data_IF_745868016447
#
_entry.id   IF_745868016447
#
_cell.length_a   1.000
_cell.length_b   1.000
_cell.length_c   1.000
_cell.angle_alpha   90.00
_cell.angle_beta   90.00
_cell.angle_gamma   90.00
#
_symmetry.space_group_name_H-M   'P 1'
#
loop_
_entity.id
_entity.type
_entity.pdbx_description
1 polymer ?
#
# COMPACT_ATOMS: atom_id res chain seq x y z
N UNK A 1 62.70 51.62 25.88
CA UNK A 1 61.94 51.31 25.06
C UNK A 1 61.30 49.71 25.77
N UNK A 2 60.15 50.12 25.98
CA UNK A 2 59.41 49.03 26.85
C UNK A 2 58.73 47.86 25.38
N UNK A 3 59.21 46.81 25.74
CA UNK A 3 58.49 45.49 24.63
C UNK A 3 57.04 45.34 25.66
N UNK A 4 55.57 45.42 24.85
CA UNK A 4 55.05 44.93 25.43
C UNK A 4 54.35 43.31 24.49
N UNK A 5 54.66 42.54 25.61
CA UNK A 5 54.34 41.30 24.95
C UNK A 5 52.85 41.30 24.91
N UNK A 6 52.04 41.07 23.94
CA UNK A 6 50.91 40.33 24.07
C UNK A 6 50.57 38.85 23.99
N UNK A 7 49.80 38.69 24.79
CA UNK A 7 48.92 37.25 25.32
C UNK A 7 47.60 37.10 24.67
N UNK A 8 48.15 35.99 23.74
CA UNK A 8 46.91 35.38 22.98
C UNK A 8 46.12 34.33 23.80
N UNK A 9 45.05 34.84 24.33
CA UNK A 9 43.96 33.91 24.61
C UNK A 9 43.29 32.97 23.66
N UNK A 10 44.03 31.90 23.46
CA UNK A 10 43.42 30.40 22.92
C UNK A 10 42.09 29.68 23.46
N UNK A 11 40.63 30.28 22.93
CA UNK A 11 39.53 30.01 23.05
C UNK A 11 39.46 28.72 22.41
N UNK A 12 39.74 27.46 23.29
CA UNK A 12 39.23 26.46 22.77
C UNK A 12 37.91 26.04 22.61
N UNK A 13 37.16 25.82 21.57
CA UNK A 13 36.04 25.04 21.44
C UNK A 13 35.89 23.81 21.29
N UNK A 14 35.16 23.65 22.55
CA UNK A 14 34.60 22.27 22.56
C UNK A 14 33.51 22.03 21.84
N UNK A 15 33.48 21.11 21.20
CA UNK A 15 32.70 20.99 19.92
C UNK A 15 31.51 19.26 20.89
N UNK A 16 30.62 19.96 21.51
CA UNK A 16 29.83 18.66 22.09
C UNK A 16 29.52 17.90 20.79
N UNK A 17 29.78 16.49 21.67
CA UNK A 17 28.67 15.07 20.36
C UNK A 17 27.71 15.26 20.14
N UNK A 18 27.46 15.94 18.86
CA UNK A 18 25.83 15.57 18.37
C UNK A 18 25.82 14.37 18.95
N UNK A 19 24.85 13.87 19.65
CA UNK A 19 23.98 12.50 20.00
C UNK A 19 22.62 12.91 18.80
N UNK A 20 23.48 11.44 17.95
CA UNK A 20 22.16 10.77 16.77
C UNK A 20 21.24 10.52 17.52
N UNK A 21 20.05 11.07 17.85
CA UNK A 21 18.41 10.36 18.28
C UNK A 21 18.51 9.40 17.12
N UNK A 22 18.51 8.69 18.34
CA UNK A 22 18.02 7.23 17.73
C UNK A 22 16.88 7.25 16.92
N UNK A 23 16.22 7.42 15.56
CA UNK A 23 14.98 6.78 15.30
C UNK A 23 14.07 5.82 16.57
N UNK A 24 13.02 6.46 17.11
CA UNK A 24 12.21 5.12 17.44
C UNK A 24 11.71 4.25 16.36
N UNK A 25 11.74 2.96 16.47
CA UNK A 25 11.19 1.82 15.97
C UNK A 25 10.03 2.11 15.39
N UNK A 26 9.91 2.19 14.19
CA UNK A 26 8.16 2.51 13.36
C UNK A 26 8.15 1.29 13.89
N UNK A 27 6.56 1.30 14.39
CA UNK A 27 6.35 0.15 14.57
C UNK A 27 5.46 -0.58 12.91
N UNK A 28 5.49 -1.83 12.93
CA UNK A 28 5.77 -2.49 11.45
C UNK A 28 4.76 -2.11 10.93
N UNK A 29 4.70 -1.64 10.05
CA UNK A 29 3.41 -1.73 8.99
C UNK A 29 3.31 -2.75 8.50
N UNK A 30 2.12 -3.62 8.88
CA UNK A 30 1.58 -4.83 8.18
C UNK A 30 0.50 -4.54 7.50
N UNK A 31 0.14 -5.02 5.97
CA UNK A 31 -0.70 -5.38 5.44
C UNK A 31 -1.42 -6.76 5.63
N UNK A 32 -2.56 -6.36 5.97
CA UNK A 32 -3.29 -7.13 6.59
C UNK A 32 -4.10 -8.20 5.41
N UNK A 33 -4.07 -9.45 5.16
CA UNK A 33 -5.03 -10.23 5.02
C UNK A 33 -6.82 -9.08 5.00
N UNK A 34 -7.23 -9.31 3.49
CA UNK A 34 -8.73 -9.03 4.00
C UNK A 34 -10.02 -9.16 4.95
N UNK A 35 -10.56 -8.23 5.96
CA UNK A 35 -11.20 -8.46 6.74
C UNK A 35 -12.75 -8.74 6.62
N UNK A 36 -13.50 -9.30 6.87
CA UNK A 36 -15.16 -10.03 6.39
C UNK A 36 -15.80 -9.56 5.61
N UNK A 37 -16.17 -11.00 4.87
CA UNK A 37 -17.13 -10.98 3.54
C UNK A 37 -18.84 -10.91 3.87
N UNK A 38 -19.04 -9.67 3.26
CA UNK A 38 -20.54 -10.32 2.78
C UNK A 38 -20.59 -10.44 1.65
N UNK A 39 -21.10 -11.48 0.61
CA UNK A 39 -21.40 -12.19 -0.46
C UNK A 39 -22.30 -11.29 -1.42
N UNK A 40 -21.75 -9.83 -2.29
CA UNK A 40 -22.50 -9.42 -3.32
C UNK A 40 -21.94 -9.40 -4.38
N UNK A 41 -21.54 -8.93 -5.69
CA UNK A 41 -20.58 -8.43 -6.35
C UNK A 41 -19.96 -7.37 -6.31
N UNK A 42 -20.48 -6.72 -5.05
CA UNK A 42 -19.44 -6.00 -4.09
C UNK A 42 -19.33 -6.06 -2.42
N UNK A 43 -18.00 -6.20 -2.30
CA UNK A 43 -17.72 -6.51 -0.70
C UNK A 43 -17.75 -5.63 -0.01
N UNK A 44 -17.61 -5.43 1.33
CA UNK A 44 -17.29 -4.74 2.59
C UNK A 44 -16.13 -5.10 3.20
N UNK A 45 -15.15 -3.87 3.17
CA UNK A 45 -13.48 -4.13 3.98
C UNK A 45 -13.46 -3.24 4.83
N UNK A 46 -12.47 -3.56 5.91
CA UNK A 46 -12.24 -2.57 6.89
C UNK A 46 -10.88 -2.14 6.13
N UNK A 47 -10.47 -2.58 5.29
CA UNK A 47 -9.04 -1.76 5.17
C UNK A 47 -8.73 -1.85 3.82
N UNK A 48 -9.73 -2.85 2.59
CA UNK A 48 -8.85 -2.53 1.02
C UNK A 48 -10.45 -2.04 0.32
N UNK A 49 -9.98 -1.10 -0.86
CA UNK A 49 -10.77 -0.58 -1.57
C UNK A 49 -10.73 -1.05 -3.32
N UNK A 50 -11.20 -1.22 -4.03
CA UNK A 50 -10.70 -1.71 -5.19
C UNK A 50 -11.20 -2.80 -5.54
N UNK A 51 -10.85 -3.38 -6.52
CA UNK A 51 -11.00 -4.63 -7.38
C UNK A 51 -10.47 -6.16 -6.78
N UNK A 52 -11.02 -7.24 -7.07
CA UNK A 52 -10.33 -8.39 -6.79
C UNK A 52 -11.00 -9.02 -7.99
N UNK A 53 -9.92 -10.14 -8.59
CA UNK A 53 -10.82 -11.26 -8.97
C UNK A 53 -10.20 -12.70 -8.86
N UNK A 54 -10.95 -13.42 -9.20
CA UNK A 54 -10.95 -15.17 -8.68
C UNK A 54 -11.50 -16.11 -9.81
N UNK A 55 -10.52 -17.19 -9.64
CA UNK A 55 -10.54 -18.33 -10.58
C UNK A 55 -10.22 -19.68 -10.07
N UNK A 56 -10.72 -20.64 -10.66
CA UNK A 56 -10.39 -22.01 -10.05
C UNK A 56 -8.87 -22.56 -10.48
N UNK A 57 -8.41 -21.76 -11.69
CA UNK A 57 -6.60 -22.13 -11.95
C UNK A 57 -6.28 -20.92 -10.74
N UNK A 58 -4.86 -21.08 -10.83
CA UNK A 58 -3.87 -20.22 -9.78
C UNK A 58 -3.52 -19.20 -10.86
N UNK A 59 -3.75 -18.12 -10.73
CA UNK A 59 -2.98 -16.41 -10.88
C UNK A 59 -1.67 -16.93 -11.48
N UNK A 60 -1.05 -16.45 -12.79
CA UNK A 60 0.14 -16.31 -12.85
C UNK A 60 1.26 -14.82 -12.46
N UNK A 61 0.17 -14.06 -13.03
CA UNK A 61 0.80 -12.73 -12.50
C UNK A 61 -0.54 -11.84 -12.55
N UNK A 62 -0.10 -10.56 -12.10
CA UNK A 62 -1.11 -9.30 -12.01
C UNK A 62 -0.27 -7.84 -12.54
N UNK A 63 -0.84 -7.05 -13.54
CA UNK A 63 -0.31 -5.62 -13.34
C UNK A 63 -1.62 -4.60 -13.40
N UNK A 64 -0.83 -3.50 -12.86
CA UNK A 64 -1.26 -2.16 -13.08
C UNK A 64 -0.56 -1.01 -13.03
N UNK A 65 -1.28 -0.40 -12.82
CA UNK A 65 -0.68 1.51 -13.41
C UNK A 65 -1.68 2.27 -12.61
N UNK A 66 -0.70 3.02 -12.05
CA UNK A 66 -1.79 4.53 -11.41
C UNK A 66 -0.55 5.94 -11.29
N UNK A 67 -1.56 6.90 -11.17
CA UNK A 67 -0.65 8.04 -10.66
C UNK A 67 -0.68 8.15 -9.43
N UNK A 68 0.30 8.26 -8.91
CA UNK A 68 0.69 8.78 -7.63
C UNK A 68 -0.23 9.83 -6.74
N UNK A 69 -1.27 9.12 -5.67
CA UNK A 69 -2.09 10.66 -5.62
C UNK A 69 -1.14 11.61 -4.58
N UNK A 70 -1.74 12.63 -4.65
CA UNK A 70 -1.24 13.58 -3.22
C UNK A 70 -2.07 13.21 -1.81
N UNK A 71 -1.36 13.36 -1.16
CA UNK A 71 -1.87 13.14 0.46
C UNK A 71 -2.21 14.61 1.06
N UNK A 72 -3.15 15.04 1.34
CA UNK A 72 -3.52 15.96 2.38
C UNK A 72 -3.43 15.64 3.55
N UNK A 73 -2.85 16.44 4.18
CA UNK A 73 -2.66 16.29 5.81
C UNK A 73 -2.82 17.18 6.64
N UNK A 74 -2.57 17.23 7.84
CA UNK A 74 -3.07 17.68 8.92
C UNK A 74 -2.40 18.14 10.07
N UNK A 75 -1.87 18.56 11.01
CA UNK A 75 -1.27 18.65 11.94
C UNK A 75 -1.64 17.61 13.18
N UNK A 76 -2.48 17.03 13.00
CA UNK A 76 -3.10 16.31 14.22
C UNK A 76 -2.27 14.50 14.40
N UNK A 77 -3.02 13.97 13.63
CA UNK A 77 -2.14 12.62 13.89
C UNK A 77 -1.80 12.11 12.28
N UNK A 78 -0.91 11.33 12.62
CA UNK A 78 -0.99 10.24 11.66
C UNK A 78 -2.07 9.56 10.72
N UNK A 79 -1.66 9.33 9.52
CA UNK A 79 -2.59 8.99 8.31
C UNK A 79 -1.78 7.91 7.52
N UNK A 80 -2.13 7.12 7.27
CA UNK A 80 -1.32 6.27 6.34
C UNK A 80 -2.38 5.51 4.61
N UNK A 81 -1.52 5.21 3.51
CA UNK A 81 -2.14 4.90 2.35
C UNK A 81 -1.45 3.88 1.57
N UNK A 82 -1.97 2.82 0.93
CA UNK A 82 -1.12 2.24 0.22
C UNK A 82 -2.15 2.05 -1.35
N UNK A 83 -1.57 2.35 -1.99
CA UNK A 83 -1.87 1.30 -3.68
C UNK A 83 -0.95 0.58 -4.45
N UNK A 84 -1.16 -0.63 -4.41
CA UNK A 84 -0.34 -1.87 -5.00
C UNK A 84 -1.87 -2.79 -5.98
N UNK A 85 -0.98 -3.80 -6.37
CA UNK A 85 -1.26 -4.72 -6.86
C UNK A 85 -0.41 -5.81 -6.08
N UNK A 86 -1.68 -7.01 -6.31
CA UNK A 86 -1.21 -8.83 -5.48
C UNK A 86 -1.82 -9.51 -6.17
N UNK A 87 -0.94 -10.61 -5.82
CA UNK A 87 -1.85 -11.97 -5.69
C UNK A 87 -1.73 -12.54 -4.55
N UNK A 88 -3.24 -13.06 -4.28
CA UNK A 88 -3.60 -13.53 -3.06
C UNK A 88 -3.86 -13.17 -2.30
N UNK A 89 -4.71 -13.36 -0.97
CA UNK A 89 -5.08 -12.50 -0.30
C UNK A 89 -6.93 -12.43 0.11
N UNK A 90 -7.15 -12.53 -1.01
CA UNK A 90 -9.02 -12.76 -1.55
C UNK A 90 -9.71 -13.17 -1.63
N UNK A 91 -9.29 -14.47 -1.60
CA UNK A 91 -9.89 -15.64 -1.48
C UNK A 91 -10.13 -16.47 -0.69
N UNK A 92 -11.11 -17.40 -0.28
CA UNK A 92 -11.55 -17.45 1.12
C UNK A 92 -10.30 -18.28 1.60
N UNK A 93 -9.88 -18.52 2.56
CA UNK A 93 -8.43 -19.42 3.23
C UNK A 93 -7.61 -18.67 2.67
N UNK A 94 -7.39 -17.73 2.06
CA UNK A 94 -5.62 -16.77 1.52
C UNK A 94 -4.95 -16.64 2.86
N UNK A 95 -3.42 -17.07 2.82
CA UNK A 95 -2.88 -17.01 3.96
C UNK A 95 -1.61 -16.38 3.38
N UNK A 96 -1.59 -15.65 2.07
CA UNK A 96 -0.53 -15.03 1.85
C UNK A 96 -0.82 -13.91 0.84
N UNK A 97 -0.28 -13.17 0.41
CA UNK A 97 -0.18 -11.78 -0.59
C UNK A 97 1.32 -12.20 -0.71
N UNK A 98 1.67 -11.64 -1.92
CA UNK A 98 2.55 -11.21 -2.98
C UNK A 98 2.13 -10.07 -3.18
N UNK A 99 2.92 -9.11 -3.17
CA UNK A 99 2.17 -7.47 -3.51
C UNK A 99 3.54 -6.96 -3.60
N UNK A 100 3.40 -5.21 -4.09
CA UNK A 100 4.19 -4.05 -4.44
C UNK A 100 3.12 -3.06 -5.10
N UNK A 101 3.74 -1.70 -4.39
CA UNK A 101 2.91 -0.30 -4.44
C UNK A 101 4.09 0.05 -4.32
N UNK A 102 2.87 1.73 -3.83
CA UNK A 102 3.64 3.10 -3.25
C UNK A 102 2.67 3.18 -1.94
N UNK A 103 3.27 4.13 -1.26
CA UNK A 103 2.71 4.70 0.19
C UNK A 103 1.75 5.78 -0.07
N UNK A 104 1.71 6.80 0.20
CA UNK A 104 0.90 8.37 0.94
C UNK A 104 0.81 8.24 1.86
N UNK A 105 1.47 8.86 2.52
CA UNK A 105 1.44 8.77 4.29
C UNK A 105 1.37 10.12 4.51
N UNK A 106 1.05 10.74 6.01
CA UNK A 106 1.08 11.43 6.97
C UNK A 106 1.53 11.64 7.94
N UNK A 107 2.73 12.02 8.57
CA UNK A 107 3.79 12.47 9.42
C UNK A 107 4.15 13.79 10.00
N UNK A 108 3.25 13.90 11.15
CA UNK A 108 3.58 15.62 11.75
C UNK A 108 3.42 17.07 10.50
N UNK A 109 2.14 16.69 10.03
CA UNK A 109 1.55 17.58 9.10
C UNK A 109 2.00 17.40 7.54
N UNK A 110 3.00 16.69 7.51
CA UNK A 110 3.53 16.57 5.74
C UNK A 110 3.40 15.42 5.50
N UNK A 111 3.31 15.21 3.90
CA UNK A 111 3.12 14.13 3.43
C UNK A 111 4.61 13.05 3.29
N UNK A 112 5.00 12.10 2.99
CA UNK A 112 5.89 11.58 2.30
C UNK A 112 5.37 10.12 1.77
N UNK A 113 6.23 9.54 0.65
CA UNK A 113 5.76 8.69 -0.33
C UNK A 113 6.91 7.81 -0.61
N UNK A 114 6.60 6.42 -0.47
CA UNK A 114 7.80 5.29 -0.36
C UNK A 114 7.05 4.57 -1.71
N UNK A 115 8.06 3.87 -1.61
CA UNK A 115 7.69 2.20 -2.94
C UNK A 115 7.94 1.22 -1.64
N UNK A 116 7.21 0.21 -2.01
CA UNK A 116 7.33 -1.07 -1.12
C UNK A 116 7.39 -2.81 -1.78
N UNK A 117 7.54 -3.62 -1.24
CA UNK A 117 7.01 -4.53 -1.94
C UNK A 117 6.71 -5.77 -0.13
N UNK A 118 5.62 -6.54 -0.82
CA UNK A 118 5.94 -7.43 0.85
C UNK A 118 5.05 -9.03 0.40
N UNK A 119 5.84 -9.98 0.76
CA UNK A 119 5.36 -11.59 0.55
C UNK A 119 4.77 -11.77 2.03
N UNK A 120 4.00 -11.24 2.12
CA UNK A 120 2.65 -11.66 3.67
C UNK A 120 2.62 -12.71 3.84
N UNK A 121 3.31 -13.36 5.23
CA UNK A 121 2.91 -12.88 6.07
C UNK A 121 4.47 -11.98 7.07
N UNK A 122 5.75 -12.28 5.72
CA UNK A 122 6.91 -11.60 6.09
C UNK A 122 6.56 -10.17 6.02
N UNK A 123 7.26 -9.02 6.78
CA UNK A 123 6.99 -7.54 6.69
C UNK A 123 7.29 -7.23 5.32
N UNK A 124 6.29 -5.85 5.16
CA UNK A 124 6.83 -5.00 3.95
C UNK A 124 8.56 -4.36 3.94
N UNK A 125 9.05 -4.42 2.69
CA UNK A 125 10.53 -3.71 2.39
C UNK A 125 10.22 -2.77 1.57
N UNK A 126 10.34 -1.47 2.39
CA UNK A 126 10.48 -0.59 1.12
C UNK A 126 11.94 0.12 0.47
N UNK A 127 11.54 -0.01 -0.45
CA UNK A 127 12.45 0.81 -1.48
C UNK A 127 13.19 1.77 -2.01
N UNK A 128 14.06 1.66 -2.37
CA UNK A 128 14.64 3.26 -2.68
C UNK A 128 14.54 3.71 -4.20
N UNK A 129 13.28 3.49 -3.98
CA UNK A 129 12.91 4.19 -5.80
C UNK A 129 11.85 5.70 -5.40
N UNK A 130 12.44 6.58 -5.81
CA UNK A 130 11.63 8.14 -5.36
C UNK A 130 10.29 7.78 -6.13
N UNK A 131 9.28 8.20 -5.10
CA UNK A 131 7.88 8.52 -5.43
C UNK A 131 7.56 9.71 -5.43
N UNK A 132 6.54 10.47 -6.56
CA UNK A 132 6.14 11.88 -5.73
C UNK A 132 4.96 11.35 -6.38
N UNK A 133 3.92 12.76 -5.68
CA UNK A 133 2.76 13.19 -6.42
C UNK A 133 2.93 13.21 -7.50
N UNK A 134 1.39 12.92 -8.76
CA UNK A 134 1.98 12.65 -9.93
C UNK A 134 2.40 12.00 -11.20
N UNK A 135 3.62 11.37 -10.39
CA UNK A 135 4.27 10.27 -11.09
C UNK A 135 3.25 8.91 -11.46
N UNK A 136 3.61 8.66 -12.64
CA UNK A 136 2.65 7.70 -12.95
C UNK A 136 3.54 6.07 -12.67
N UNK A 137 3.34 5.28 -11.91
CA UNK A 137 3.31 4.10 -11.63
C UNK A 137 3.09 2.61 -11.78
N UNK A 138 3.70 2.13 -12.14
CA UNK A 138 3.66 0.70 -13.11
C UNK A 138 4.25 -0.59 -11.99
N UNK A 139 3.45 -1.63 -12.37
CA UNK A 139 3.65 -2.71 -11.33
C UNK A 139 3.30 -4.19 -11.67
N UNK A 140 4.15 -4.98 -11.48
CA UNK A 140 3.59 -6.40 -11.84
C UNK A 140 3.91 -7.61 -10.73
N UNK A 141 3.45 -8.40 -9.95
CA UNK A 141 4.00 -9.57 -9.51
C UNK A 141 3.66 -10.69 -10.14
N UNK A 142 4.64 -11.40 -10.50
CA UNK A 142 4.56 -12.97 -11.17
C UNK A 142 5.46 -13.87 -10.09
N UNK A 143 4.36 -14.82 -10.65
CA UNK A 143 4.99 -16.04 -9.98
C UNK A 143 5.12 -17.21 -10.77
N UNK A 144 5.92 -17.82 -10.67
CA UNK A 144 6.40 -19.24 -11.27
C UNK A 144 6.97 -20.15 -10.54
N UNK A 145 5.97 -21.16 -9.83
CA UNK A 145 6.22 -22.25 -8.97
C UNK A 145 6.69 -21.64 -8.00
N UNK A 146 7.57 -21.75 -6.97
CA UNK A 146 8.20 -20.66 -5.80
C UNK A 146 8.57 -19.43 -5.48
N UNK A 147 9.31 -19.25 -6.91
CA UNK A 147 9.58 -17.93 -7.69
C UNK A 147 8.57 -16.69 -7.80
N UNK A 148 8.71 -15.65 -6.72
CA UNK A 148 7.90 -14.28 -7.19
C UNK A 148 9.12 -13.38 -8.20
N UNK A 149 8.56 -13.26 -8.57
CA UNK A 149 8.99 -11.56 -9.45
C UNK A 149 8.47 -10.45 -8.92
N UNK A 150 9.26 -9.46 -8.46
CA UNK A 150 8.31 -8.32 -8.15
C UNK A 150 9.21 -7.21 -9.36
N UNK A 151 8.01 -6.33 -9.92
CA UNK A 151 8.68 -5.17 -11.00
C UNK A 151 7.94 -4.11 -10.33
N UNK A 152 8.40 -2.97 -10.41
CA UNK A 152 7.65 -1.33 -9.51
C UNK A 152 8.68 -0.62 -10.47
N UNK A 153 7.86 -0.08 -11.26
CA UNK A 153 8.53 1.46 -12.48
C UNK A 153 7.87 2.50 -11.85
N UNK A 154 8.87 3.52 -11.70
CA UNK A 154 8.10 5.03 -11.84
C UNK A 154 8.46 5.37 -13.27
N UNK A 155 7.20 5.32 -14.22
CA UNK A 155 6.73 5.57 -15.48
C UNK A 155 7.64 6.68 -16.02
N UNK A 156 7.35 7.81 -14.91
CA UNK A 156 7.52 9.33 -15.27
C UNK A 156 9.29 9.25 -15.05
N UNK A 157 9.86 9.30 -14.17
CA UNK A 157 11.20 8.96 -13.82
C UNK A 157 11.91 8.08 -14.64
N UNK A 158 11.44 7.04 -15.41
CA UNK A 158 12.04 5.82 -16.27
C UNK A 158 12.49 5.22 -14.78
N UNK A 159 12.78 5.13 -13.67
CA UNK A 159 13.58 3.65 -12.61
C UNK A 159 12.49 2.74 -12.52
N UNK A 160 13.56 1.65 -12.46
CA UNK A 160 13.12 0.47 -12.16
C UNK A 160 13.27 0.05 -11.04
N UNK A 161 12.75 -1.07 -10.37
CA UNK A 161 12.99 -1.72 -9.11
C UNK A 161 12.67 -2.87 -10.07
N UNK A 162 13.99 -4.49 -9.85
CA UNK A 162 13.07 -5.69 -10.21
C UNK A 162 14.06 -6.54 -9.34
N UNK A 163 13.05 -7.94 -8.29
CA UNK A 163 13.70 -8.45 -7.65
C UNK A 163 13.27 -9.89 -8.17
N UNK A 164 13.82 -11.03 -7.79
CA UNK A 164 13.43 -13.00 -7.39
C UNK A 164 13.54 -12.45 -6.24
N UNK A 165 12.16 -13.67 -5.72
CA UNK A 165 12.45 -13.83 -4.62
C UNK A 165 11.58 -15.29 -4.40
N UNK A 166 12.07 -16.13 -3.09
CA UNK A 166 11.75 -17.46 -3.17
C UNK A 166 10.03 -17.25 -2.13
N UNK A 167 8.97 -17.78 -2.33
CA UNK A 167 8.72 -18.23 -1.28
C UNK A 167 7.86 -19.50 -1.61
N UNK A 168 7.55 -20.36 -0.25
CA UNK A 168 7.62 -21.49 -0.01
C UNK A 168 6.34 -22.35 -0.62
N UNK A 169 4.87 -20.84 -0.22
CA UNK A 169 3.60 -21.37 -0.64
C UNK A 169 2.93 -20.24 -0.97
N UNK A 170 3.15 -19.83 -2.09
CA UNK A 170 2.75 -18.77 -2.67
C UNK A 170 1.16 -18.90 -2.85
N UNK A 171 0.59 -17.87 -2.68
CA UNK A 171 -1.34 -17.61 -2.58
C UNK A 171 -1.66 -17.09 -4.28
N UNK A 172 -2.11 -17.63 -5.05
CA UNK A 172 -2.65 -17.88 -6.28
C UNK A 172 -3.62 -17.71 -6.11
N UNK A 173 -4.87 -17.83 -5.50
CA UNK A 173 -6.25 -18.01 -5.84
C UNK A 173 -7.09 -16.56 -6.10
N UNK A 174 -6.39 -15.61 -6.06
CA UNK A 174 -6.85 -14.05 -6.42
C UNK A 174 -5.79 -13.38 -7.42
N UNK A 175 -6.05 -12.33 -7.72
CA UNK A 175 -5.18 -10.91 -8.25
C UNK A 175 -5.66 -9.69 -7.68
N UNK A 176 -5.23 -8.61 -7.08
CA UNK A 176 -5.91 -7.48 -6.86
C UNK A 176 -5.45 -6.29 -7.46
N UNK A 177 -6.36 -5.05 -7.45
CA UNK A 177 -5.68 -3.82 -7.49
C UNK A 177 -6.39 -2.88 -6.68
N UNK A 178 -5.92 -2.25 -5.45
CA UNK A 178 -5.72 -2.06 -4.31
C UNK A 178 -5.46 -0.69 -3.74
N UNK A 179 -6.32 0.17 -3.50
CA UNK A 179 -6.26 1.57 -2.34
C UNK A 179 -6.54 0.47 -0.36
N UNK A 180 -5.53 1.13 0.28
CA UNK A 180 -5.61 0.23 1.41
C UNK A 180 -5.53 1.28 2.43
N UNK A 181 -6.27 0.99 3.53
CA UNK A 181 -5.75 1.71 5.15
C UNK A 181 -4.60 0.32 6.12
N UNK A 182 -3.30 0.61 5.94
CA UNK A 182 -2.64 -0.30 6.13
C UNK A 182 -3.00 -0.79 7.89
N UNK A 183 -2.26 -1.89 7.88
CA UNK A 183 -2.92 -2.09 9.25
C UNK A 183 -1.10 -1.86 10.67
N UNK A 184 -1.19 -1.49 11.38
CA UNK A 184 -0.16 -1.67 12.64
C UNK A 184 -0.98 -3.12 13.57
N UNK A 185 0.65 -3.37 13.69
CA UNK A 185 1.00 -4.49 14.62
C UNK A 185 1.52 -4.33 15.90
N UNK A 186 1.20 -4.52 17.45
CA UNK A 186 1.77 -4.37 18.10
C UNK A 186 2.63 -5.34 18.36
N UNK A 187 3.11 -5.68 19.45
CA UNK A 187 4.44 -6.69 19.81
C UNK A 187 4.01 -8.03 20.35
N UNK A 188 2.14 -7.93 20.92
CA UNK A 188 1.97 -9.09 20.55
C UNK A 188 1.29 -10.08 19.45
N UNK A 189 0.98 -8.72 18.47
CA UNK A 189 1.00 -9.47 17.02
C UNK A 189 -0.44 -9.19 16.88
N UNK A 190 -1.13 -7.82 17.88
CA UNK A 190 -2.32 -7.72 17.43
C UNK A 190 -2.20 -6.67 16.43
N UNK A 191 -3.04 -6.96 15.55
CA UNK A 191 -3.46 -5.86 14.32
C UNK A 191 -4.21 -4.70 14.13
N UNK A 192 -3.72 -3.46 14.15
CA UNK A 192 -5.55 -2.60 14.00
C UNK A 192 -5.13 -1.63 12.75
N UNK A 193 -6.34 -1.85 11.85
CA UNK A 193 -6.47 -0.81 10.52
C UNK A 193 -5.71 0.45 11.25
N UNK A 194 -4.84 1.37 10.42
CA UNK A 194 -4.71 2.72 10.26
C UNK A 194 -5.44 3.33 10.38
N UNK A 195 -5.58 4.63 10.75
CA UNK A 195 -5.87 6.19 10.07
C UNK A 195 -5.76 5.98 8.91
N UNK A 196 -6.86 6.20 7.85
CA UNK A 196 -6.64 6.37 6.12
C UNK A 196 -6.48 7.84 5.88
N UNK A 197 -5.02 8.23 5.11
CA UNK A 197 -4.69 9.52 4.94
C UNK A 197 -5.82 9.85 3.74
N UNK A 198 -6.17 11.01 3.70
CA UNK A 198 -6.81 11.29 2.71
C UNK A 198 -5.86 12.03 1.13
N UNK A 199 -5.93 11.10 0.09
CA UNK A 199 -5.42 11.00 -0.92
C UNK A 199 -6.22 11.42 -1.78
N UNK A 200 -7.43 11.78 -1.69
CA UNK A 200 -8.56 12.18 -2.91
C UNK A 200 -8.95 11.10 -3.40
N UNK A 201 -8.16 10.86 -4.85
CA UNK A 201 -8.93 9.83 -6.14
C UNK A 201 -7.38 9.43 -6.34
N UNK A 202 -7.16 8.36 -6.50
CA UNK A 202 -6.50 7.31 -7.16
C UNK A 202 -6.85 6.74 -8.58
N UNK A 203 -6.09 6.78 -9.44
CA UNK A 203 -6.87 5.98 -10.50
C UNK A 203 -5.84 4.80 -11.04
N UNK A 204 -6.65 3.86 -11.48
CA UNK A 204 -6.01 2.92 -11.71
C UNK A 204 -6.51 2.24 -13.34
N UNK A 205 -5.09 1.83 -13.60
CA UNK A 205 -5.18 1.90 -15.24
C UNK A 205 -4.37 0.28 -15.57
N UNK A 206 -5.03 -0.31 -16.98
CA UNK A 206 -4.15 -1.87 -17.45
C UNK A 206 -3.81 -2.29 -16.60
N UNK A 207 -4.90 -2.44 -15.98
CA UNK A 207 -5.05 -3.83 -14.89
C UNK A 207 -5.60 -4.75 -15.50
N UNK A 208 -4.79 -5.61 -15.11
CA UNK A 208 -4.50 -7.20 -16.03
C UNK A 208 -3.68 -7.93 -15.09
N UNK A 209 -5.06 -9.44 -15.48
CA UNK A 209 -4.02 -10.39 -14.49
C UNK A 209 -4.10 -11.83 -16.06
N UNK A 210 -2.91 -12.64 -15.53
CA UNK A 210 -2.82 -14.04 -15.79
C UNK A 210 -3.09 -15.19 -15.48
N UNK A 211 -3.69 -16.06 -15.77
CA UNK A 211 -3.55 -17.67 -15.50
C UNK A 211 -3.18 -18.52 -16.72
N UNK A 212 -3.23 -19.41 -16.64
CA UNK A 212 -2.08 -20.36 -17.68
C UNK A 212 -3.07 -20.15 -18.76
N UNK A 213 -2.49 -19.59 -19.86
CA UNK A 213 -2.84 -19.87 -21.30
C UNK A 213 -4.15 -18.65 -21.43
N UNK A 214 -3.87 -17.73 -20.81
CA UNK A 214 -5.20 -16.78 -20.84
C UNK A 214 -4.20 -15.01 -19.93
N UNK A 215 -4.39 -14.49 -20.95
CA UNK A 215 -4.17 -13.09 -20.11
C UNK A 215 -5.37 -11.98 -20.13
N UNK A 216 -6.43 -11.28 -19.40
CA UNK A 216 -7.46 -10.78 -19.32
C UNK A 216 -7.59 -9.33 -18.51
N UNK A 217 -8.37 -8.31 -18.40
CA UNK A 217 -8.55 -7.56 -17.84
C UNK A 217 -9.84 -7.38 -16.50
N UNK A 218 -9.48 -6.49 -15.61
CA UNK A 218 -10.94 -7.15 -14.86
C UNK A 218 -12.08 -7.90 -15.09
N UNK A 219 -12.68 -6.74 -16.37
CA UNK A 219 -13.71 -7.53 -16.23
C UNK A 219 -13.69 -8.28 -17.37
N UNK A 220 -12.50 -9.55 -17.69
CA UNK A 220 -12.70 -10.78 -18.66
C UNK A 220 -13.61 -11.54 -18.25
N UNK A 221 -14.70 -11.87 -18.51
CA UNK A 221 -15.43 -13.31 -18.61
C UNK A 221 -14.80 -14.20 -18.02
N UNK A 222 -13.81 -14.86 -17.95
CA UNK A 222 -12.81 -15.82 -17.56
C UNK A 222 -13.03 -16.28 -16.21
N UNK A 223 -13.11 -15.12 -15.33
CA UNK A 223 -12.65 -14.77 -13.93
C UNK A 223 -13.95 -14.02 -13.15
N UNK A 224 -14.34 -14.25 -11.94
CA UNK A 224 -15.27 -13.57 -11.79
C UNK A 224 -14.71 -12.01 -10.61
N UNK A 225 -14.89 -11.18 -10.87
CA UNK A 225 -14.61 -9.48 -10.53
C UNK A 225 -15.27 -9.32 -9.51
N UNK A 226 -14.73 -8.51 -8.44
CA UNK A 226 -15.47 -8.61 -7.05
C UNK A 226 -15.18 -7.00 -6.73
N UNK A 227 -16.04 -6.15 -6.46
CA UNK A 227 -15.89 -4.87 -5.86
C UNK A 227 -15.71 -4.77 -4.64
N UNK A 228 -14.34 -4.31 -3.93
CA UNK A 228 -14.55 -4.06 -2.54
C UNK A 228 -14.29 -2.49 -2.31
N UNK A 229 -15.23 -2.07 -1.02
CA UNK A 229 -15.36 -1.39 -0.63
C UNK A 229 -14.57 -1.19 0.52
N UNK A 230 -13.87 -0.21 1.30
CA UNK A 230 -13.47 0.26 2.31
C UNK A 230 -14.98 0.90 3.11
N UNK A 231 -15.05 0.47 4.58
CA UNK A 231 -15.46 1.23 5.15
C UNK A 231 -15.16 1.62 6.82
N UNK A 232 -14.92 2.47 6.80
CA UNK A 232 -13.90 2.73 8.24
C UNK A 232 -14.75 2.96 9.40
N UNK A 233 -16.12 2.89 9.38
CA UNK A 233 -16.67 2.58 10.62
C UNK A 233 -17.13 1.28 10.70
N UNK A 234 -17.02 -0.07 9.97
CA UNK A 234 -17.14 -1.35 9.98
C UNK A 234 -16.91 -1.72 11.59
N UNK A 235 -18.36 -2.85 11.75
CA UNK A 235 -17.86 -2.83 13.68
C UNK A 235 -18.22 -4.54 13.51
N UNK A 236 -17.60 -5.20 13.87
CA UNK A 236 -18.16 -6.47 14.13
C UNK A 236 -17.62 -7.68 13.41
N UNK A 237 -16.04 -6.88 12.61
CA UNK A 237 -15.03 -7.45 12.36
C UNK A 237 -13.98 -7.97 13.65
N UNK A 238 -13.37 -9.26 13.70
CA UNK A 238 -12.13 -9.59 14.13
C UNK A 238 -11.26 -8.54 14.70
N UNK A 239 -11.33 -7.40 13.27
CA UNK A 239 -10.31 -6.57 13.75
C UNK A 239 -11.22 -5.15 12.81
N UNK A 240 -12.08 -4.07 14.04
CA UNK A 240 -12.51 -3.11 13.43
C UNK A 240 -11.43 -1.78 12.80
N UNK A 241 -12.24 -1.50 12.31
CA UNK A 241 -11.71 -0.31 11.28
C UNK A 241 -11.26 0.68 12.44
N UNK A 242 -9.85 0.83 12.07
CA UNK A 242 -9.86 2.50 12.55
C UNK A 242 -9.59 3.31 11.38
N UNK A 243 -10.13 3.21 10.08
CA UNK A 243 -9.59 3.93 9.24
C UNK A 243 -10.05 5.18 8.77
N UNK A 244 -11.39 6.01 9.85
CA UNK A 244 -11.79 6.77 10.15
C UNK A 244 -12.39 7.21 8.59
N UNK A 245 -12.11 6.79 8.07
CA UNK A 245 -12.59 7.49 6.32
C UNK A 245 -13.12 6.10 5.61
N UNK A 246 -14.06 6.01 4.39
CA UNK A 246 -14.26 5.32 3.60
C UNK A 246 -13.58 5.63 2.44
N UNK A 247 -13.16 4.32 1.49
CA UNK A 247 -12.62 4.61 0.40
C UNK A 247 -13.63 3.86 -0.99
N UNK A 248 -14.23 4.06 -1.96
CA UNK A 248 -15.15 3.78 -2.73
C UNK A 248 -14.66 3.82 -4.20
N UNK A 249 -15.00 2.45 -4.46
CA UNK A 249 -14.24 2.51 -6.24
C UNK A 249 -15.34 2.47 -7.36
N UNK A 250 -14.89 3.47 -8.00
CA UNK A 250 -15.71 3.60 -9.32
C UNK A 250 -16.39 2.30 -10.27
N UNK A 251 -17.09 2.38 -11.28
CA UNK A 251 -17.15 1.28 -11.88
C UNK A 251 -15.85 0.83 -12.62
N UNK A 252 -15.96 -0.13 -13.27
CA UNK A 252 -14.70 -0.77 -14.17
C UNK A 252 -15.36 0.51 -15.39
N UNK A 253 -13.78 1.18 -16.04
CA UNK A 253 -14.53 1.66 -16.92
C UNK A 253 -14.68 0.81 -18.37
N UNK A 254 -14.82 1.39 -19.66
CA UNK A 254 -15.14 0.43 -21.16
C UNK A 254 -14.05 -0.02 -21.48
N UNK A 255 -12.77 0.41 -20.82
CA UNK A 255 -11.96 -0.45 -21.46
C UNK A 255 -11.40 -1.56 -20.51
N UNK A 256 -12.53 -2.31 -19.67
CA UNK A 256 -12.59 -3.01 -19.11
C UNK A 256 -11.25 -3.51 -17.90
N UNK A 257 -10.21 -2.45 -17.83
CA UNK A 257 -8.77 -2.49 -16.92
C UNK A 257 -8.91 -1.19 -16.13
N UNK A 258 -9.77 -0.35 -16.01
CA UNK A 258 -9.58 1.07 -15.76
C UNK A 258 -10.42 1.15 -14.50
N UNK A 259 -10.40 1.88 -13.52
CA UNK A 259 -10.99 2.18 -12.37
C UNK A 259 -10.45 3.65 -11.75
N UNK A 260 -11.37 4.16 -10.49
CA UNK A 260 -10.89 5.15 -9.92
C UNK A 260 -11.39 4.54 -8.26
N UNK A 261 -10.20 5.00 -7.07
CA UNK A 261 -10.52 4.88 -6.00
C UNK A 261 -11.05 6.05 -5.07
N UNK A 262 -11.88 6.61 -5.13
CA UNK A 262 -12.13 7.80 -3.90
C UNK A 262 -12.25 7.39 -2.42
N UNK A 263 -11.58 8.73 -1.76
CA UNK A 263 -11.79 8.79 -0.33
C UNK A 263 -13.03 9.51 -0.08
N UNK A 264 -13.25 9.13 0.91
CA UNK A 264 -14.67 9.48 1.33
C UNK A 264 -14.71 9.84 3.08
N UNK A 265 -14.83 11.43 3.32
CA UNK A 265 -14.76 11.48 4.46
C UNK A 265 -16.40 10.72 5.31
N UNK A 266 -16.18 10.25 6.54
CA UNK A 266 -17.22 9.57 6.94
C UNK A 266 -18.18 10.75 7.52
N UNK A 267 -19.52 10.46 7.35
CA UNK A 267 -20.44 11.32 7.88
C UNK A 267 -20.54 11.38 9.85
N UNK A 268 -20.67 12.80 9.98
CA UNK A 268 -20.54 12.84 11.76
C UNK A 268 -21.73 12.02 12.02
N UNK A 269 -21.72 11.45 13.13
CA UNK A 269 -22.40 10.44 13.50
C UNK A 269 -24.05 11.35 13.98
N UNK A 270 -24.88 10.67 13.44
CA UNK A 270 -26.27 11.72 13.67
C UNK A 270 -26.63 11.69 15.06
N UNK A 271 -26.72 12.58 15.54
CA UNK A 271 -26.90 12.50 17.45
C UNK A 271 -28.44 12.77 17.42
#
# INVERSE_FOLDING_TARGET
>A
MRRLAAIGLCIAAVAAPATAARAAPQPGLGLLQHGTLVRSDTEASTNWAGYAVVHKKPFASVTGRWVQPSATCSDSSPTYSAFWVGLGGFARRSFAVEQTGTLANCEGGSAYYTAWYELYPAPPVMLNLPIRPGDTVSATVSVKKQTVVIRLKNVTTGKLFTKKLHMKRPDLGSAEWVAEAPSGCDFTGNCTTLPLTNFGTVDFTHSTATIKGHKGRISDPVWTATTIELHGDLAGSDQPSQAGANAIPGAVGADGGSFAVTWQQLAPPTG
#
